data_IF_588071717088
#
_entry.id   IF_588071717088
#
_cell.length_a   1.000
_cell.length_b   1.000
_cell.length_c   1.000
_cell.angle_alpha   90.00
_cell.angle_beta   90.00
_cell.angle_gamma   90.00
#
_symmetry.space_group_name_H-M   'P 1'
#
loop_
_entity.id
_entity.type
_entity.pdbx_description
1 polymer ?
#
# COMPACT_ATOMS: atom_id res chain seq x y z
N UNK A 1 14.12 3.30 -4.65
CA UNK A 1 12.32 3.22 -3.57
C UNK A 1 13.15 4.96 -2.88
N UNK A 2 13.57 5.03 -1.61
CA UNK A 2 13.98 6.42 -1.01
C UNK A 2 14.15 7.18 -1.99
N UNK A 3 16.23 6.37 -2.68
CA UNK A 3 16.23 7.69 -3.43
C UNK A 3 15.60 7.95 -4.60
N UNK A 4 14.95 7.72 -5.11
CA UNK A 4 13.83 7.56 -6.36
C UNK A 4 12.74 9.13 -5.50
N UNK A 5 12.13 8.90 -4.79
CA UNK A 5 11.26 9.43 -3.75
C UNK A 5 11.77 11.10 -3.27
N UNK A 6 13.07 11.27 -3.52
CA UNK A 6 14.18 12.28 -3.07
C UNK A 6 14.07 13.10 -4.40
N UNK A 7 13.83 12.32 -6.05
CA UNK A 7 13.74 13.37 -6.92
C UNK A 7 11.95 13.43 -7.72
N UNK A 8 11.59 12.09 -7.09
CA UNK A 8 10.04 12.25 -8.12
C UNK A 8 8.83 12.29 -6.94
N UNK A 9 9.41 12.66 -5.69
CA UNK A 9 7.80 12.80 -4.23
C UNK A 9 6.60 12.34 -4.69
N UNK A 10 5.87 12.89 -4.15
CA UNK A 10 4.61 11.82 -3.95
C UNK A 10 4.45 11.21 -5.60
N UNK A 11 4.70 11.48 -6.49
CA UNK A 11 4.51 10.73 -7.72
C UNK A 11 4.97 9.52 -7.84
N UNK A 12 5.83 9.03 -7.28
CA UNK A 12 6.41 7.89 -6.80
C UNK A 12 5.72 7.10 -5.77
N UNK A 13 4.80 7.41 -4.73
CA UNK A 13 4.52 6.98 -4.20
C UNK A 13 3.06 6.67 -4.69
N UNK A 14 2.46 7.52 -5.82
CA UNK A 14 1.45 6.99 -6.47
C UNK A 14 1.44 6.31 -7.51
N UNK A 15 2.67 6.03 -8.53
CA UNK A 15 2.91 5.08 -9.51
C UNK A 15 2.84 3.37 -8.32
N UNK A 16 3.45 3.50 -7.09
CA UNK A 16 4.03 2.27 -6.86
C UNK A 16 2.72 1.56 -5.52
N UNK A 17 1.69 2.49 -5.09
CA UNK A 17 0.54 2.25 -4.42
C UNK A 17 -0.20 1.63 -5.56
N UNK A 18 -0.72 2.47 -6.79
CA UNK A 18 -1.53 2.08 -8.15
C UNK A 18 -1.02 0.67 -8.55
N UNK A 19 0.45 0.54 -8.79
CA UNK A 19 1.37 -0.97 -9.11
C UNK A 19 0.71 -2.02 -8.05
N UNK A 20 1.11 -1.90 -7.10
CA UNK A 20 0.48 -2.95 -6.18
C UNK A 20 -1.08 -3.24 -6.09
N UNK A 21 -1.85 -1.69 -6.22
CA UNK A 21 -3.15 -2.34 -6.18
C UNK A 21 -3.74 -3.23 -7.77
N UNK A 22 -2.80 -2.42 -8.71
CA UNK A 22 -3.34 -3.66 -10.30
C UNK A 22 -2.70 -4.64 -9.72
N UNK A 23 -1.35 -5.15 -9.10
CA UNK A 23 -0.96 -6.35 -9.02
C UNK A 23 -2.12 -7.23 -7.99
N UNK A 24 -2.49 -6.78 -7.22
CA UNK A 24 -3.80 -7.45 -6.52
C UNK A 24 -5.07 -7.70 -6.81
N UNK A 25 -5.62 -6.89 -7.95
CA UNK A 25 -6.78 -7.20 -8.28
C UNK A 25 -6.74 -7.07 -9.77
N UNK A 26 -5.80 -7.36 -10.54
CA UNK A 26 -5.59 -7.64 -11.83
C UNK A 26 -4.60 -8.73 -12.96
N UNK A 27 -3.17 -8.92 -11.27
CA UNK A 27 -2.36 -10.08 -11.70
C UNK A 27 -3.01 -11.77 -11.52
N UNK A 28 -3.25 -12.68 -13.43
CA UNK A 28 -3.56 -13.38 -12.84
C UNK A 28 -3.46 -14.82 -12.32
N UNK A 29 -2.05 -14.40 -11.42
CA UNK A 29 -2.20 -15.58 -10.17
C UNK A 29 -2.57 -14.97 -8.63
N UNK A 30 -2.18 -13.10 -8.31
CA UNK A 30 -2.21 -12.78 -7.72
C UNK A 30 -3.44 -12.37 -7.38
N UNK A 31 -4.32 -12.15 -8.12
CA UNK A 31 -5.52 -12.30 -7.85
C UNK A 31 -6.43 -13.41 -7.49
N UNK A 32 -6.22 -14.15 -8.50
CA UNK A 32 -7.07 -15.34 -8.24
C UNK A 32 -6.12 -16.06 -6.85
N UNK A 33 -5.06 -15.85 -6.50
CA UNK A 33 -4.29 -16.37 -5.01
C UNK A 33 -4.99 -15.67 -4.24
N UNK A 34 -5.02 -14.34 -4.34
CA UNK A 34 -5.57 -13.59 -2.80
C UNK A 34 -7.62 -14.28 -2.75
N UNK A 35 -7.77 -13.96 -3.67
CA UNK A 35 -9.50 -15.17 -4.01
C UNK A 35 -9.55 -16.37 -3.18
N UNK A 36 -9.12 -16.90 -3.53
CA UNK A 36 -8.96 -18.11 -2.82
C UNK A 36 -8.40 -18.13 -1.15
N UNK A 37 -7.31 -17.56 -1.25
CA UNK A 37 -7.15 -17.28 0.40
C UNK A 37 -7.99 -16.50 1.33
N UNK A 38 -8.71 -15.85 1.00
CA UNK A 38 -10.00 -15.08 1.48
C UNK A 38 -11.08 -15.76 1.28
N UNK A 39 -11.34 -16.66 0.44
CA UNK A 39 -12.78 -17.49 0.62
C UNK A 39 -12.14 -18.79 2.14
N UNK A 40 -10.83 -19.42 1.90
CA UNK A 40 -10.78 -20.53 2.40
C UNK A 40 -9.85 -20.14 4.26
N UNK A 41 -9.64 -19.00 4.23
CA UNK A 41 -9.17 -18.63 5.70
C UNK A 41 -10.00 -18.53 6.69
N UNK A 42 -12.01 -19.01 6.55
CA UNK A 42 -12.38 -18.97 7.69
C UNK A 42 -12.86 -20.35 7.76
N UNK A 43 -12.34 -21.78 7.06
CA UNK A 43 -12.40 -22.73 7.20
C UNK A 43 -11.00 -23.40 7.59
N UNK A 44 -9.98 -22.82 7.35
CA UNK A 44 -8.34 -23.87 7.77
C UNK A 44 -8.00 -22.42 8.21
N UNK A 45 -7.41 -23.04 9.83
CA UNK A 45 -6.32 -21.79 10.39
C UNK A 45 -5.16 -21.60 9.85
N UNK A 46 -4.48 -22.64 9.40
CA UNK A 46 -3.51 -22.53 8.30
C UNK A 46 -3.34 -21.93 7.20
N UNK A 47 -4.16 -21.61 6.83
CA UNK A 47 -4.42 -20.77 5.41
C UNK A 47 -5.11 -19.65 5.52
N UNK A 48 -5.38 -19.06 6.90
CA UNK A 48 -6.14 -17.73 7.98
C UNK A 48 -4.75 -16.94 8.30
N UNK A 49 -3.44 -18.18 8.65
CA UNK A 49 -2.14 -17.55 9.06
C UNK A 49 -1.77 -17.19 7.90
N UNK A 50 -1.44 -17.69 6.92
CA UNK A 50 -0.89 -17.94 5.48
C UNK A 50 -1.48 -16.31 4.57
N UNK A 51 -2.61 -16.20 5.09
CA UNK A 51 -3.09 -15.18 4.29
C UNK A 51 -2.73 -13.91 5.02
N UNK A 52 -2.93 -13.73 6.49
CA UNK A 52 -2.48 -12.92 7.18
C UNK A 52 -1.05 -12.44 6.88
N UNK A 53 0.20 -13.40 7.40
CA UNK A 53 1.61 -13.23 6.86
C UNK A 53 1.56 -12.41 5.38
N UNK A 54 1.32 -13.65 4.60
CA UNK A 54 1.84 -12.73 2.81
C UNK A 54 1.07 -11.66 2.60
N UNK A 55 -0.66 -11.51 2.77
CA UNK A 55 -1.26 -10.57 2.49
C UNK A 55 -1.02 -8.67 3.23
N UNK A 56 -1.01 -9.46 4.53
CA UNK A 56 -0.68 -8.02 5.57
C UNK A 56 0.27 -7.94 6.26
N UNK A 57 0.85 -8.58 6.94
CA UNK A 57 1.94 -8.64 7.70
C UNK A 57 3.31 -8.56 7.08
N UNK A 58 3.33 -9.48 5.89
CA UNK A 58 4.54 -8.89 4.69
C UNK A 58 4.49 -7.45 4.58
N UNK A 59 3.56 -6.86 3.78
CA UNK A 59 3.33 -5.79 3.36
C UNK A 59 3.46 -4.25 4.32
N UNK A 60 2.64 -4.67 5.01
CA UNK A 60 3.13 -3.88 6.39
C UNK A 60 4.57 -3.36 7.02
N UNK A 61 4.73 -4.72 7.41
CA UNK A 61 6.66 -4.85 7.70
C UNK A 61 7.88 -4.44 6.98
N UNK A 62 7.15 -4.55 4.99
CA UNK A 62 8.13 -3.79 4.64
C UNK A 62 8.31 -2.62 4.08
N UNK A 63 6.62 -1.83 4.32
CA UNK A 63 6.52 -0.37 4.03
C UNK A 63 6.39 0.61 5.07
N UNK A 64 6.94 -0.56 6.58
CA UNK A 64 7.40 0.36 7.85
C UNK A 64 9.00 0.33 7.58
N UNK A 65 9.53 -0.44 7.33
CA UNK A 65 11.07 -0.77 6.99
C UNK A 65 11.72 0.69 5.92
N UNK A 66 10.58 0.88 4.84
CA UNK A 66 10.78 1.93 3.75
C UNK A 66 10.96 3.11 4.36
N UNK A 67 9.68 3.57 4.92
CA UNK A 67 9.39 4.62 5.91
C UNK A 67 10.32 5.56 6.75
N UNK A 68 10.97 3.95 7.54
CA UNK A 68 11.90 4.51 8.79
C UNK A 68 13.63 4.70 8.02
N UNK A 69 13.66 4.05 6.38
CA UNK A 69 14.81 4.47 5.67
C UNK A 69 14.30 5.75 5.22
N UNK A 70 13.35 6.25 4.99
CA UNK A 70 13.35 7.71 4.38
C UNK A 70 12.89 8.84 5.15
N UNK A 71 12.87 8.60 6.58
CA UNK A 71 13.07 9.34 8.20
C UNK A 71 14.79 9.30 7.88
N UNK A 72 15.18 8.34 8.09
CA UNK A 72 16.76 8.50 8.06
C UNK A 72 17.71 9.30 7.36
N UNK A 73 16.96 9.10 5.97
CA UNK A 73 17.53 10.03 4.97
C UNK A 73 16.78 11.31 4.97
N UNK A 74 16.02 12.35 5.75
CA UNK A 74 15.51 13.06 6.12
C UNK A 74 14.34 13.42 5.10
N UNK A 75 13.87 12.42 4.47
CA UNK A 75 12.57 12.95 2.98
C UNK A 75 11.35 12.82 4.43
N UNK A 76 11.08 12.11 5.11
CA UNK A 76 10.34 11.89 5.74
C UNK A 76 10.72 12.58 7.31
N UNK A 77 9.29 13.19 7.90
CA UNK A 77 9.12 13.70 8.84
C UNK A 77 9.39 12.55 9.71
N UNK A 78 9.60 12.86 11.56
CA UNK A 78 9.61 12.26 12.73
C UNK A 78 8.49 11.29 12.54
N UNK A 79 8.40 10.40 12.45
CA UNK A 79 6.78 9.33 12.86
C UNK A 79 7.29 8.21 13.27
N UNK A 80 6.00 7.48 13.51
CA UNK A 80 5.91 6.02 13.23
C UNK A 80 6.01 5.71 12.56
N UNK A 81 6.74 4.64 11.77
CA UNK A 81 6.89 4.14 10.64
C UNK A 81 6.00 3.08 10.46
N UNK A 82 5.17 1.93 11.66
CA UNK A 82 4.69 1.05 11.54
C UNK A 82 3.20 2.11 11.49
N UNK A 83 2.73 2.93 12.25
CA UNK A 83 1.56 3.56 11.77
C UNK A 83 1.77 4.59 10.33
N UNK A 84 2.83 4.91 10.03
CA UNK A 84 2.90 5.01 8.26
C UNK A 84 2.74 4.04 7.42
N UNK A 85 2.99 2.52 7.56
CA UNK A 85 3.03 1.61 6.67
C UNK A 85 1.18 1.23 6.80
N UNK A 86 0.44 1.32 8.14
CA UNK A 86 -0.90 1.37 8.07
C UNK A 86 -2.03 2.00 7.43
N UNK A 87 -1.11 3.82 7.31
CA UNK A 87 -1.47 4.28 6.84
C UNK A 87 -1.58 4.39 5.44
N UNK A 88 -0.64 4.32 4.89
CA UNK A 88 -0.29 3.68 3.54
C UNK A 88 -1.05 2.27 2.93
N UNK A 89 -1.12 1.54 3.60
CA UNK A 89 -1.59 0.52 3.00
C UNK A 89 -3.10 0.25 2.87
N UNK A 90 -4.07 0.49 4.19
CA UNK A 90 -5.20 0.87 4.53
C UNK A 90 -6.12 0.84 3.46
N UNK A 91 -5.56 2.08 2.95
CA UNK A 91 -6.49 2.54 0.94
C UNK A 91 -6.14 1.51 0.31
N UNK A 92 -4.97 0.94 -0.20
CA UNK A 92 -4.81 -0.21 -1.05
C UNK A 92 -5.72 -1.24 -0.84
N UNK A 93 -5.87 -2.16 0.16
CA UNK A 93 -6.78 -2.87 1.10
C UNK A 93 -8.21 -2.56 0.80
N UNK A 94 -8.39 -1.78 1.42
CA UNK A 94 -10.04 -1.01 1.11
C UNK A 94 -10.38 -1.07 0.29
N UNK A 95 -9.87 -0.52 -1.10
CA UNK A 95 -10.29 -0.15 -2.24
C UNK A 95 -10.27 -1.70 -2.83
N UNK A 96 -9.31 -2.55 -2.91
CA UNK A 96 -8.82 -3.39 -2.90
C UNK A 96 -10.69 -4.58 -3.00
N UNK A 97 -10.51 -4.58 -1.68
CA UNK A 97 -12.30 -5.16 -1.43
C UNK A 97 -13.45 -4.69 -1.74
N UNK A 98 -13.32 -3.35 -1.80
CA UNK A 98 -14.09 -2.52 -2.85
C UNK A 98 -14.58 -2.79 -4.10
N UNK A 99 -13.51 -2.89 -4.93
CA UNK A 99 -13.85 -2.52 -6.34
C UNK A 99 -13.58 -4.13 -7.06
N UNK A 100 -13.26 -5.11 -6.11
CA UNK A 100 -12.30 -6.63 -6.73
C UNK A 100 -13.70 -7.01 -7.81
N UNK A 101 -13.98 -7.19 -9.07
CA UNK A 101 -15.06 -7.62 -10.04
C UNK A 101 -15.63 -6.58 -10.57
N UNK A 102 -15.25 -5.19 -10.45
CA UNK A 102 -16.33 -4.62 -10.58
C UNK A 102 -15.34 -3.08 -11.48
N UNK A 103 -15.49 -3.85 -13.11
CA UNK A 103 -14.39 -3.23 -14.11
C UNK A 103 -14.74 -1.87 -14.50
N UNK A 104 -15.40 -0.96 -14.67
CA UNK A 104 -15.98 0.17 -14.99
C UNK A 104 -15.51 0.99 -13.84
N UNK A 105 -15.74 1.03 -12.45
CA UNK A 105 -15.05 1.80 -11.38
C UNK A 105 -13.49 1.94 -11.03
N UNK A 106 -12.35 0.67 -11.68
CA UNK A 106 -11.15 0.90 -11.67
C UNK A 106 -10.85 2.70 -11.73
N UNK A 107 -11.03 3.01 -12.51
CA UNK A 107 -10.32 4.45 -13.08
C UNK A 107 -10.83 5.54 -11.59
N UNK A 108 -11.65 4.87 -11.06
CA UNK A 108 -12.34 5.96 -9.72
C UNK A 108 -11.63 5.38 -8.33
N UNK A 109 -11.35 4.23 -8.27
CA UNK A 109 -10.24 3.58 -7.22
C UNK A 109 -8.87 4.11 -7.35
N UNK A 110 -8.42 4.32 -8.50
CA UNK A 110 -6.89 5.09 -8.56
C UNK A 110 -7.38 6.18 -8.23
N UNK A 111 -8.28 6.92 -8.51
CA UNK A 111 -8.40 8.34 -8.31
C UNK A 111 -8.69 8.72 -6.68
N UNK A 112 -9.24 7.94 -6.54
CA UNK A 112 -9.00 8.02 -4.90
C UNK A 112 -8.10 7.35 -4.13
N UNK A 113 -7.43 6.36 -4.62
CA UNK A 113 -5.91 6.42 -3.82
C UNK A 113 -5.01 7.11 -4.45
N UNK A 114 -5.10 7.84 -5.42
CA UNK A 114 -4.29 8.81 -5.80
C UNK A 114 -4.40 10.08 -4.86
N UNK A 115 -5.32 10.57 -4.56
CA UNK A 115 -5.68 11.44 -3.91
C UNK A 115 -5.41 11.11 -2.10
N UNK A 116 -5.55 10.41 -1.94
CA UNK A 116 -5.24 9.47 -0.72
C UNK A 116 -3.86 9.30 0.09
N UNK A 117 -2.80 9.53 -1.27
CA UNK A 117 -1.40 9.25 -1.30
C UNK A 117 -1.10 10.88 -1.32
N UNK A 118 -1.92 11.38 -2.18
CA UNK A 118 -1.36 13.25 -1.71
C UNK A 118 -1.52 13.63 -0.53
N UNK A 119 -2.32 13.40 0.19
CA UNK A 119 -3.03 13.66 1.86
C UNK A 119 -2.08 12.98 2.81
N UNK A 120 -1.46 11.64 2.50
CA UNK A 120 -0.35 11.07 3.42
C UNK A 120 0.75 11.86 2.80
N UNK A 121 1.62 12.19 1.65
CA UNK A 121 2.39 13.09 1.49
C UNK A 121 2.50 14.07 1.98
N UNK A 122 1.48 15.10 2.18
CA UNK A 122 1.37 16.22 2.61
C UNK A 122 2.34 15.97 4.52
N UNK A 123 1.14 14.73 4.65
CA UNK A 123 1.19 14.68 6.09
C UNK A 123 2.93 14.06 6.63
N UNK A 124 3.36 13.32 5.68
CA UNK A 124 4.80 12.84 6.25
C UNK A 124 5.92 13.52 5.41
N UNK A 125 5.84 14.25 4.60
CA UNK A 125 7.15 14.71 3.55
C UNK A 125 7.32 15.88 4.74
N UNK A 126 8.90 15.65 4.36
CA UNK A 126 9.93 16.80 5.74
C UNK A 126 9.51 18.35 4.72
N UNK A 127 9.32 19.14 4.79
CA UNK A 127 9.60 20.65 4.60
C UNK A 127 10.83 20.74 4.43
N UNK A 128 11.36 21.62 3.06
CA UNK A 128 12.61 21.58 3.37
C UNK A 128 12.98 23.12 3.63
N UNK A 129 14.09 23.00 5.33
CA UNK A 129 14.06 24.37 6.05
C UNK A 129 14.11 25.48 4.80
N UNK A 130 13.48 26.11 4.74
CA UNK A 130 14.19 27.49 3.97
C UNK A 130 15.37 28.07 4.99
#
# INVERSE_FOLDING_TARGET
MAKEYATGGNEVLKKISSEIFHFYLKDPYASQFRKMLSIEKYKNQEIDRIYREVYIDTAISYQAALFEEMINQGFMRQADPEIMALQFFAPIFLLLNKYDGIVEKEKEAIAILGKHIEQFDMIYRKEAIL
#
